data_IF_709904343978
#
_entry.id   IF_709904343978
#
_cell.length_a   1.000
_cell.length_b   1.000
_cell.length_c   1.000
_cell.angle_alpha   90.00
_cell.angle_beta   90.00
_cell.angle_gamma   90.00
#
_symmetry.space_group_name_H-M   'P 1'
#
loop_
_entity.id
_entity.type
_entity.pdbx_description
1 polymer ?
#
# COMPACT_ATOMS: atom_id res chain seq x y z
N UNK A 1 7.12 4.38 -7.53
CA UNK A 1 6.96 3.13 -8.07
C UNK A 1 7.83 2.10 -8.39
N UNK A 2 6.85 0.80 -8.72
CA UNK A 2 7.82 -0.11 -9.08
C UNK A 2 7.44 -1.19 -9.77
N UNK A 3 7.83 -2.52 -9.94
CA UNK A 3 7.22 -3.57 -10.91
C UNK A 3 6.12 -4.26 -10.80
N UNK A 4 5.90 -4.38 -9.51
CA UNK A 4 4.56 -4.80 -8.78
C UNK A 4 3.37 -3.77 -9.54
N UNK A 5 3.62 -2.38 -9.28
CA UNK A 5 2.61 -1.33 -10.05
C UNK A 5 2.79 -1.28 -11.28
N UNK A 6 3.51 -1.41 -11.84
CA UNK A 6 3.15 -1.86 -13.61
C UNK A 6 2.40 -3.02 -14.00
N UNK A 7 2.19 -4.18 -13.18
CA UNK A 7 1.33 -5.06 -13.47
C UNK A 7 0.64 -4.66 -13.28
N UNK A 8 0.00 -4.62 -12.11
CA UNK A 8 -1.38 -4.30 -11.07
C UNK A 8 -1.97 -2.79 -12.15
N UNK A 9 -1.08 -1.86 -12.76
CA UNK A 9 -1.89 -1.26 -13.71
C UNK A 9 -2.32 -1.53 -15.33
N UNK A 10 -1.35 -2.53 -15.33
CA UNK A 10 -1.70 -3.48 -16.58
C UNK A 10 -2.85 -4.16 -16.71
N UNK A 11 -2.95 -4.87 -15.47
CA UNK A 11 -3.73 -5.55 -15.17
C UNK A 11 -4.96 -5.23 -14.91
N UNK A 12 -5.28 -3.90 -14.49
CA UNK A 12 -6.57 -2.85 -14.47
C UNK A 12 -7.17 -2.34 -15.49
N UNK A 13 -6.02 -2.24 -16.33
CA UNK A 13 -6.26 -1.32 -17.54
C UNK A 13 -7.37 -0.79 -17.75
N UNK A 14 -8.57 -0.11 -16.71
CA UNK A 14 -9.39 1.18 -16.99
C UNK A 14 -9.31 1.79 -15.64
N UNK A 15 -10.01 3.02 -15.80
CA UNK A 15 -10.09 3.93 -14.41
C UNK A 15 -10.59 3.43 -13.43
N UNK A 16 -10.02 3.53 -12.25
CA UNK A 16 -10.89 2.70 -11.02
C UNK A 16 -11.86 3.42 -10.62
N UNK A 17 -13.16 2.83 -10.09
CA UNK A 17 -14.20 3.72 -9.74
C UNK A 17 -13.79 4.63 -8.24
N UNK A 18 -14.96 5.90 -8.62
CA UNK A 18 -14.04 6.75 -7.71
C UNK A 18 -14.58 6.27 -6.34
N UNK A 19 -15.37 5.01 -5.72
CA UNK A 19 -15.80 4.75 -4.34
C UNK A 19 -14.71 4.01 -3.91
N UNK A 20 -13.55 3.98 -5.07
CA UNK A 20 -11.82 3.52 -4.19
C UNK A 20 -11.07 4.39 -4.45
N UNK A 21 -10.99 6.00 -3.32
CA UNK A 21 -10.29 6.86 -3.33
C UNK A 21 -8.90 6.63 -3.36
N UNK A 22 -8.57 5.88 -2.53
CA UNK A 22 -6.60 5.38 -2.99
C UNK A 22 -6.66 4.66 -3.91
N UNK A 23 -7.05 3.73 -4.35
CA UNK A 23 -6.92 2.91 -5.80
C UNK A 23 -6.88 3.69 -6.75
N UNK A 24 -8.04 5.01 -7.22
CA UNK A 24 -8.01 5.97 -7.89
C UNK A 24 -7.25 6.98 -7.71
N UNK A 25 -5.92 7.32 -7.23
CA UNK A 25 -5.20 8.40 -6.55
C UNK A 25 -3.91 7.59 -7.19
N UNK A 26 -3.94 6.33 -6.34
CA UNK A 26 -2.56 5.86 -7.49
C UNK A 26 -2.88 5.41 -8.86
N UNK A 27 -3.82 4.95 -9.23
CA UNK A 27 -3.95 4.74 -10.59
C UNK A 27 -3.42 6.11 -11.43
N UNK A 28 -4.12 7.26 -10.86
CA UNK A 28 -4.00 8.43 -11.72
C UNK A 28 -2.37 9.15 -11.22
N UNK A 29 -1.87 8.73 -10.07
CA UNK A 29 -0.45 9.02 -9.76
C UNK A 29 0.30 7.92 -10.93
N UNK A 30 0.75 6.75 -10.98
CA UNK A 30 1.05 5.92 -12.44
C UNK A 30 0.87 5.69 -13.54
N UNK A 31 -0.43 6.67 -14.04
CA UNK A 31 -0.77 7.39 -15.32
C UNK A 31 -0.14 8.60 -15.78
N UNK A 32 0.44 9.25 -14.99
CA UNK A 32 1.13 10.49 -15.04
C UNK A 32 2.20 10.11 -15.42
N UNK A 33 2.97 8.85 -15.31
CA UNK A 33 4.46 8.09 -15.94
C UNK A 33 4.66 7.74 -17.09
N UNK A 34 5.12 8.10 -17.88
CA UNK A 34 5.51 7.81 -19.87
C UNK A 34 5.59 6.43 -19.53
N UNK A 35 5.47 5.36 -20.71
CA UNK A 35 5.65 4.37 -20.60
C UNK A 35 7.39 3.76 -20.85
N UNK A 36 7.98 4.63 -20.97
CA UNK A 36 9.66 5.00 -20.78
C UNK A 36 10.11 4.71 -19.50
N UNK A 37 9.18 5.56 -19.09
CA UNK A 37 9.75 5.63 -17.16
C UNK A 37 9.19 4.25 -16.98
N UNK A 38 8.00 4.03 -16.96
CA UNK A 38 7.74 2.63 -16.30
C UNK A 38 8.55 1.64 -16.80
N UNK A 39 9.03 1.13 -17.88
CA UNK A 39 9.93 0.65 -18.39
C UNK A 39 11.24 0.39 -17.62
N UNK A 40 11.30 1.83 -17.00
CA UNK A 40 12.77 2.05 -16.23
C UNK A 40 12.64 1.71 -15.03
N UNK A 41 11.81 1.83 -14.71
CA UNK A 41 11.55 0.99 -12.57
C UNK A 41 12.15 -0.61 -12.49
N UNK A 42 13.58 0.03 -12.20
CA UNK A 42 14.34 -1.01 -11.30
C UNK A 42 13.45 -2.47 -10.82
N UNK A 43 13.67 -3.70 -12.13
CA UNK A 43 13.18 -4.77 -11.80
C UNK A 43 13.90 -5.25 -10.16
N UNK A 44 13.00 -4.77 -9.35
CA UNK A 44 12.91 -5.30 -7.89
C UNK A 44 12.01 -6.43 -8.03
N UNK A 45 12.22 -7.38 -7.29
CA UNK A 45 11.83 -8.93 -7.13
C UNK A 45 10.08 -8.28 -6.69
N UNK A 46 9.37 -8.82 -7.45
CA UNK A 46 8.01 -8.50 -7.89
C UNK A 46 7.28 -9.50 -6.88
N UNK A 47 6.93 -9.06 -5.65
CA UNK A 47 6.02 -9.81 -4.49
C UNK A 47 4.60 -10.34 -5.29
N UNK A 48 4.36 -9.78 -6.50
CA UNK A 48 3.26 -10.25 -6.94
C UNK A 48 3.33 -11.97 -7.47
N UNK A 49 4.61 -11.91 -8.72
CA UNK A 49 5.20 -13.15 -9.02
C UNK A 49 5.61 -14.30 -7.97
N UNK A 50 5.72 -13.51 -6.74
CA UNK A 50 6.84 -14.18 -5.42
C UNK A 50 5.26 -14.97 -4.56
N UNK A 51 4.54 -14.79 -4.51
CA UNK A 51 3.30 -15.68 -4.05
C UNK A 51 3.18 -14.75 -3.11
N UNK A 52 3.27 -13.42 -2.89
CA UNK A 52 2.68 -12.48 -1.86
C UNK A 52 1.94 -12.24 -1.39
N UNK A 53 1.88 -13.04 0.01
CA UNK A 53 0.76 -12.86 0.52
C UNK A 53 0.23 -11.24 0.65
N UNK A 54 -1.63 -11.27 0.76
CA UNK A 54 -1.90 -9.89 0.95
C UNK A 54 -1.58 -9.71 2.17
N UNK A 55 -1.00 -8.18 2.67
CA UNK A 55 -0.68 -7.25 3.87
C UNK A 55 -1.85 -6.93 4.68
N UNK A 56 -3.29 -7.12 3.82
CA UNK A 56 -4.21 -6.75 4.02
C UNK A 56 -4.65 -7.27 5.65
N UNK A 57 -3.82 -6.45 6.51
CA UNK A 57 -4.17 -6.87 7.90
C UNK A 57 -5.75 -7.79 8.34
N UNK A 58 -6.15 -8.57 8.48
CA UNK A 58 -7.67 -9.09 9.12
C UNK A 58 -7.79 -7.85 9.78
N UNK A 59 -9.02 -7.88 10.01
CA UNK A 59 -9.87 -6.91 11.10
C UNK A 59 -9.52 -7.81 12.54
N UNK A 60 -8.56 -7.23 13.24
CA UNK A 60 -8.14 -7.05 14.57
C UNK A 60 -9.43 -7.44 15.11
N UNK A 61 -9.91 -9.22 15.83
CA UNK A 61 -10.43 -9.19 16.62
C UNK A 61 -10.26 -8.83 17.74
N UNK A 62 -11.83 -7.79 18.75
CA UNK A 62 -11.44 -7.29 19.58
C UNK A 62 -11.36 -8.42 20.91
N UNK A 63 -10.01 -8.80 21.24
CA UNK A 63 -9.78 -9.33 22.68
C UNK A 63 -9.48 -8.40 23.59
N UNK A 64 -10.74 -8.00 24.40
CA UNK A 64 -10.56 -7.21 25.86
C UNK A 64 -9.09 -7.86 26.43
N UNK A 65 -9.02 -6.57 27.61
CA UNK A 65 -8.26 -6.76 28.81
C UNK A 65 -6.82 -7.87 28.41
N UNK A 66 -6.11 -7.05 29.19
CA UNK A 66 -5.75 -6.65 30.02
C UNK A 66 -4.12 -6.54 30.74
N UNK A 67 -2.78 -6.20 30.13
CA UNK A 67 -1.68 -5.56 30.70
C UNK A 67 -0.59 -4.98 30.44
N UNK A 68 -0.66 -4.14 31.40
CA UNK A 68 0.72 -3.15 31.31
C UNK A 68 1.15 -2.09 30.18
N UNK A 69 0.67 -1.26 30.34
CA UNK A 69 1.70 -0.05 30.36
C UNK A 69 2.76 0.07 29.48
N UNK A 70 2.49 0.36 27.79
CA UNK A 70 3.51 0.70 26.95
C UNK A 70 2.82 2.46 26.70
N UNK A 71 2.93 3.15 27.72
CA UNK A 71 2.66 4.96 27.22
C UNK A 71 4.38 5.06 27.06
N UNK A 72 3.95 4.89 25.74
CA UNK A 72 5.67 5.58 24.75
C UNK A 72 5.23 6.87 24.27
N UNK A 73 4.27 7.41 25.00
CA UNK A 73 3.60 9.11 24.66
C UNK A 73 3.34 10.08 25.34
N UNK A 74 3.20 10.01 26.86
CA UNK A 74 2.67 10.58 28.23
C UNK A 74 3.84 10.87 28.90
N UNK A 75 5.20 10.79 29.08
CA UNK A 75 6.58 11.08 29.64
C UNK A 75 7.03 12.60 28.98
N UNK A 76 6.26 13.89 29.15
CA UNK A 76 6.57 14.84 28.98
C UNK A 76 5.58 15.71 29.13
N UNK A 77 5.10 15.76 30.78
CA UNK A 77 4.38 16.73 31.51
C UNK A 77 5.35 18.07 32.00
N UNK A 78 4.87 18.88 31.05
CA UNK A 78 5.04 20.64 30.90
C UNK A 78 5.15 21.03 32.64
N UNK A 79 6.72 21.61 33.39
CA UNK A 79 7.28 22.83 33.94
C UNK A 79 8.12 23.01 33.48
#
# INVERSE_FOLDING_TARGET
PSQADVQVFEAVGKAIAASLPHASRWYTHIASYTPAERKSWAAGANPLSAGGKPTTAAPAKKEEEDDDDVDLFGSGDEE
#
